data_IF_854039441266
#
_entry.id   IF_854039441266
#
_cell.length_a   1.000
_cell.length_b   1.000
_cell.length_c   1.000
_cell.angle_alpha   90.00
_cell.angle_beta   90.00
_cell.angle_gamma   90.00
#
_symmetry.space_group_name_H-M   'P 1'
#
loop_
_entity.id
_entity.type
_entity.pdbx_description
1 polymer ?
#
# COMPACT_ATOMS: atom_id res chain seq x y z
N UNK A 1 -32.41 21.73 -23.93
CA UNK A 1 -31.11 21.05 -23.49
C UNK A 1 -30.13 20.97 -23.80
N UNK A 2 -29.47 21.33 -22.47
CA UNK A 2 -27.94 21.30 -23.40
C UNK A 2 -27.16 20.00 -22.23
N UNK A 3 -27.10 18.93 -23.41
CA UNK A 3 -26.67 18.07 -22.70
C UNK A 3 -25.19 18.26 -22.80
N UNK A 4 -24.81 18.78 -21.08
CA UNK A 4 -23.19 19.35 -20.97
C UNK A 4 -22.34 17.70 -20.84
N UNK A 5 -21.61 17.87 -22.26
CA UNK A 5 -20.94 16.61 -22.50
C UNK A 5 -19.31 17.12 -21.90
N UNK A 6 -19.76 16.46 -20.24
CA UNK A 6 -18.52 16.84 -19.02
C UNK A 6 -17.93 15.77 -19.31
N UNK A 7 -16.86 15.97 -20.00
CA UNK A 7 -15.74 14.76 -20.71
C UNK A 7 -15.13 14.34 -19.13
N UNK A 8 -15.16 15.02 -18.27
CA UNK A 8 -14.38 14.82 -16.76
C UNK A 8 -15.07 13.12 -15.96
N UNK A 9 -16.43 13.45 -16.28
CA UNK A 9 -17.83 11.87 -16.17
C UNK A 9 -17.26 10.67 -16.25
N UNK A 10 -16.19 10.31 -17.08
CA UNK A 10 -15.45 9.21 -17.53
C UNK A 10 -13.79 9.54 -17.65
N UNK A 11 -13.62 10.15 -16.68
CA UNK A 11 -12.28 10.25 -15.95
C UNK A 11 -11.74 8.94 -15.09
N UNK A 12 -11.20 8.53 -15.14
CA UNK A 12 -10.24 7.24 -14.58
C UNK A 12 -9.52 8.00 -13.63
N UNK A 13 -9.22 9.37 -14.04
CA UNK A 13 -7.84 9.29 -13.27
C UNK A 13 -7.66 9.86 -11.57
N UNK A 14 -8.83 10.07 -10.94
CA UNK A 14 -8.87 9.65 -9.59
C UNK A 14 -8.49 8.41 -9.34
N UNK A 15 -9.17 7.01 -9.93
CA UNK A 15 -8.84 6.25 -9.85
C UNK A 15 -7.26 5.53 -9.98
N UNK A 16 -7.17 6.11 -10.65
CA UNK A 16 -5.71 5.82 -11.34
C UNK A 16 -4.56 6.04 -10.11
N UNK A 17 -4.90 7.34 -9.91
CA UNK A 17 -4.56 8.08 -8.55
C UNK A 17 -4.28 7.29 -7.33
N UNK A 18 -5.57 6.88 -6.78
CA UNK A 18 -5.84 5.84 -5.77
C UNK A 18 -4.79 5.06 -5.49
N UNK A 19 -4.99 4.00 -6.75
CA UNK A 19 -4.80 2.46 -6.85
C UNK A 19 -2.66 3.01 -6.97
N UNK A 20 -2.61 3.72 -7.60
CA UNK A 20 -1.12 4.03 -7.60
C UNK A 20 -0.98 4.36 -6.13
N UNK A 21 -1.48 5.36 -5.59
CA UNK A 21 -1.44 5.47 -3.89
C UNK A 21 -1.24 4.23 -3.10
N UNK A 22 -1.94 3.00 -3.36
CA UNK A 22 -2.30 2.02 -2.28
C UNK A 22 -1.61 0.83 -2.85
N UNK A 23 -1.24 0.90 -3.64
CA UNK A 23 0.30 -0.49 -4.52
C UNK A 23 1.92 0.71 -3.87
N UNK A 24 1.87 1.53 -3.56
CA UNK A 24 2.48 2.52 -2.89
C UNK A 24 3.16 2.26 -1.23
N UNK A 25 1.93 2.26 -0.55
CA UNK A 25 2.25 2.01 0.62
C UNK A 25 2.12 1.04 0.96
N UNK A 26 1.00 -0.24 0.29
CA UNK A 26 1.44 -2.05 0.22
C UNK A 26 2.90 -1.85 0.27
N UNK A 27 3.65 -1.62 -1.08
CA UNK A 27 5.05 -2.10 -1.39
C UNK A 27 5.80 -1.63 -0.08
N UNK A 28 5.56 0.04 0.48
CA UNK A 28 5.98 0.25 1.72
C UNK A 28 6.03 -0.77 2.72
N UNK A 29 5.11 -1.32 3.21
CA UNK A 29 4.88 -2.64 4.29
C UNK A 29 5.67 -3.69 3.62
N UNK A 30 5.40 -4.37 2.67
CA UNK A 30 6.37 -4.96 2.10
C UNK A 30 7.81 -5.07 2.59
N UNK A 31 8.31 -3.58 2.36
CA UNK A 31 9.42 -3.54 2.64
C UNK A 31 9.98 -3.68 3.97
N UNK A 32 9.22 -2.98 4.84
CA UNK A 32 9.43 -3.09 5.86
C UNK A 32 9.53 -4.43 6.56
N UNK A 33 8.31 -5.27 6.35
CA UNK A 33 8.35 -6.56 6.19
C UNK A 33 9.13 -7.19 6.39
N UNK A 34 10.19 -7.03 5.26
CA UNK A 34 11.01 -7.65 4.97
C UNK A 34 12.44 -7.56 5.40
N UNK A 35 12.75 -5.87 5.89
CA UNK A 35 13.55 -5.39 7.07
C UNK A 35 13.46 -6.45 8.15
N UNK A 36 12.86 -7.05 8.66
CA UNK A 36 12.68 -7.59 9.53
C UNK A 36 13.52 -9.20 9.70
N UNK A 37 13.48 -9.79 8.41
CA UNK A 37 13.63 -10.90 7.71
C UNK A 37 15.54 -10.98 7.72
N UNK A 38 16.47 -11.87 8.50
CA UNK A 38 17.54 -11.88 7.88
C UNK A 38 18.11 -12.25 6.91
N UNK A 39 17.43 -13.06 6.26
CA UNK A 39 17.58 -13.60 4.92
C UNK A 39 17.14 -12.70 3.90
N UNK A 40 16.99 -11.41 3.91
CA UNK A 40 16.69 -10.45 3.00
C UNK A 40 17.72 -9.82 2.67
N UNK A 41 18.17 -9.04 4.43
CA UNK A 41 19.29 -7.63 4.88
C UNK A 41 20.44 -8.27 3.61
N UNK A 42 21.26 -9.78 3.81
CA UNK A 42 22.18 -9.89 2.67
C UNK A 42 22.22 -9.69 1.42
N UNK A 43 20.68 -9.86 0.49
CA UNK A 43 20.34 -9.77 -0.53
C UNK A 43 20.23 -8.23 -1.04
N UNK A 44 20.24 -7.43 -0.68
CA UNK A 44 19.53 -5.52 -1.09
C UNK A 44 20.79 -5.17 -1.06
N UNK A 45 20.46 -3.88 -1.86
CA UNK A 45 21.18 -3.02 -2.21
C UNK A 45 21.15 -2.07 -0.93
N UNK A 46 20.59 -2.14 -0.48
CA UNK A 46 19.87 -1.64 0.74
C UNK A 46 20.49 -1.57 1.87
N UNK A 47 21.05 -0.75 3.15
CA UNK A 47 21.96 -1.48 4.48
C UNK A 47 20.98 -1.06 5.27
N UNK A 48 20.83 -2.12 6.45
CA UNK A 48 19.84 -1.76 7.55
C UNK A 48 20.62 -1.88 8.68
N UNK A 49 20.07 -0.77 9.82
CA UNK A 49 20.63 -0.51 10.97
C UNK A 49 19.92 -0.11 12.21
N UNK A 50 19.87 -1.06 13.45
CA UNK A 50 19.09 -0.39 14.58
C UNK A 50 19.86 0.10 15.18
N UNK A 51 19.47 1.13 15.25
CA UNK A 51 19.30 2.32 16.32
C UNK A 51 18.79 1.98 17.80
N UNK A 52 19.62 2.09 18.77
CA UNK A 52 18.93 2.17 20.16
C UNK A 52 18.50 0.54 19.96
N UNK A 53 19.15 -0.29 20.99
CA UNK A 53 18.76 -1.65 21.76
C UNK A 53 18.38 -1.84 23.08
N UNK A 54 17.83 -0.88 23.48
CA UNK A 54 17.02 -0.49 24.54
C UNK A 54 16.33 -1.46 25.21
N UNK A 55 15.58 -2.41 25.71
CA UNK A 55 14.43 -3.09 25.91
C UNK A 55 13.52 -2.06 26.73
N UNK A 56 13.54 -0.82 27.29
CA UNK A 56 12.57 -0.30 28.08
C UNK A 56 11.85 0.82 26.80
N UNK A 57 12.19 0.85 25.58
CA UNK A 57 12.12 2.23 24.65
C UNK A 57 11.89 1.19 23.46
N UNK A 58 11.16 2.16 22.04
CA UNK A 58 10.79 1.64 20.77
C UNK A 58 12.14 1.39 20.25
N UNK A 59 12.24 0.70 19.21
CA UNK A 59 13.53 0.54 18.56
C UNK A 59 13.55 0.99 17.53
N UNK A 60 14.31 1.43 16.65
CA UNK A 60 14.23 2.29 14.97
C UNK A 60 15.34 1.28 14.45
N UNK A 61 14.75 0.70 13.28
CA UNK A 61 14.90 0.32 12.02
C UNK A 61 15.29 1.29 11.12
N UNK A 62 16.54 1.43 11.02
CA UNK A 62 16.73 2.57 9.58
C UNK A 62 17.21 1.52 8.06
N UNK A 63 16.20 1.70 7.63
CA UNK A 63 16.72 1.03 5.55
C UNK A 63 16.92 2.01 5.02
N UNK A 64 18.20 1.92 4.81
CA UNK A 64 18.90 2.77 3.48
C UNK A 64 19.38 2.33 2.38
N UNK A 65 18.59 3.16 1.63
CA UNK A 65 18.52 2.94 0.13
C UNK A 65 20.05 3.62 -0.44
N UNK A 66 20.66 4.63 -0.30
CA UNK A 66 21.82 5.61 -0.14
C UNK A 66 21.26 6.82 -1.19
N UNK A 67 22.29 7.54 -2.06
CA UNK A 67 21.73 8.46 -3.12
C UNK A 67 21.54 7.93 -4.40
N UNK A 68 22.09 7.06 -4.78
CA UNK A 68 22.05 6.15 -6.41
C UNK A 68 20.64 5.54 -6.43
N UNK A 69 20.28 4.76 -7.20
CA UNK A 69 18.93 4.02 -7.42
C UNK A 69 19.78 2.78 -6.70
N UNK A 70 18.94 2.14 -6.40
CA UNK A 70 18.93 0.91 -5.27
C UNK A 70 17.63 0.31 -6.10
N UNK A 71 17.88 -0.75 -7.24
CA UNK A 71 16.91 -1.59 -7.62
C UNK A 71 16.42 -2.87 -6.55
N UNK A 72 15.49 -2.93 -5.84
CA UNK A 72 14.62 -4.00 -5.39
C UNK A 72 13.40 -4.56 -5.52
N UNK A 73 13.09 -5.64 -5.54
CA UNK A 73 11.97 -6.37 -6.16
C UNK A 73 11.12 -5.17 -7.25
N UNK A 74 12.17 -5.10 -8.30
CA UNK A 74 11.58 -4.52 -9.70
C UNK A 74 11.38 -2.82 -9.16
N UNK A 75 12.05 -2.38 -7.98
CA UNK A 75 11.55 -0.78 -8.16
C UNK A 75 13.04 -0.12 -7.54
N UNK A 76 13.01 1.08 -8.33
CA UNK A 76 14.35 2.16 -8.19
C UNK A 76 13.84 2.38 -6.56
N UNK A 77 14.94 2.51 -5.91
CA UNK A 77 14.96 2.98 -4.11
C UNK A 77 15.62 3.68 -4.28
N UNK A 78 15.69 4.91 -3.74
CA UNK A 78 16.73 5.97 -2.61
C UNK A 78 16.46 6.68 -1.60
N UNK A 79 17.27 7.10 -0.76
CA UNK A 79 16.93 8.25 0.56
C UNK A 79 16.75 6.65 1.56
N UNK A 80 15.97 6.86 2.71
CA UNK A 80 15.72 6.03 3.59
C UNK A 80 14.74 6.30 3.92
N UNK A 81 13.85 4.83 4.50
CA UNK A 81 13.18 4.46 5.60
C UNK A 81 12.95 4.66 7.20
N UNK A 82 12.46 5.18 8.02
CA UNK A 82 12.90 5.35 9.32
C UNK A 82 11.91 4.67 9.74
N UNK A 83 11.86 3.63 10.82
CA UNK A 83 10.92 2.56 11.18
C UNK A 83 10.95 2.56 12.76
N UNK A 84 10.13 2.90 13.33
CA UNK A 84 9.91 2.98 15.12
C UNK A 84 8.95 1.94 15.32
N UNK A 85 9.59 0.73 16.06
CA UNK A 85 8.39 -0.14 16.74
C UNK A 85 8.90 -0.55 18.27
N UNK A 86 7.59 -1.00 19.24
CA UNK A 86 7.44 -1.37 20.13
C UNK A 86 7.16 -3.09 20.28
N UNK A 87 7.30 -3.73 19.18
CA UNK A 87 7.33 -4.79 19.58
C UNK A 87 7.68 -5.31 17.97
N UNK A 88 7.99 -6.95 17.41
CA UNK A 88 7.77 -7.41 16.57
C UNK A 88 6.51 -7.61 15.91
N UNK A 89 6.75 -7.61 14.37
CA UNK A 89 5.59 -7.56 13.84
C UNK A 89 4.74 -9.12 14.03
N UNK A 90 4.84 -9.92 14.79
CA UNK A 90 4.20 -10.99 15.01
C UNK A 90 3.53 -10.88 16.67
N UNK A 91 4.39 -9.60 17.49
CA UNK A 91 3.74 -9.77 18.75
C UNK A 91 2.75 -9.03 18.75
N UNK A 92 1.86 -9.38 19.87
CA UNK A 92 -0.05 -8.92 19.97
C UNK A 92 0.31 -7.32 20.50
N UNK A 93 -0.56 -5.73 20.36
CA UNK A 93 -0.22 -4.38 20.33
C UNK A 93 1.01 -4.21 20.02
N UNK A 94 2.15 -4.48 19.16
CA UNK A 94 2.82 -4.14 18.67
C UNK A 94 2.51 -3.15 17.79
N UNK A 95 3.32 -2.08 17.65
CA UNK A 95 3.17 -0.56 16.97
C UNK A 95 4.38 -0.65 16.19
N UNK A 96 4.39 -0.29 15.21
CA UNK A 96 5.00 0.02 13.56
C UNK A 96 4.62 1.33 12.65
N UNK A 97 5.98 2.27 12.72
CA UNK A 97 5.66 3.03 12.45
C UNK A 97 6.89 3.74 10.94
N UNK A 98 6.06 3.67 9.85
CA UNK A 98 7.47 4.05 8.98
C UNK A 98 6.82 5.83 8.62
N UNK A 99 8.13 6.22 8.63
CA UNK A 99 9.00 7.38 8.44
C UNK A 99 9.69 7.39 6.83
N UNK A 100 9.73 8.51 6.84
CA UNK A 100 10.79 9.09 5.11
C UNK A 100 11.85 9.92 5.35
N UNK A 101 12.75 9.71 5.14
CA UNK A 101 14.09 10.59 4.67
C UNK A 101 14.23 10.69 3.58
N UNK A 102 13.94 11.63 2.53
CA UNK A 102 14.22 11.54 1.25
C UNK A 102 14.30 10.57 0.65
N UNK A 103 12.83 9.78 0.74
CA UNK A 103 12.92 8.45 0.07
C UNK A 103 11.79 8.61 -1.39
N UNK A 104 12.92 7.81 -2.22
CA UNK A 104 11.94 8.02 -3.69
C UNK A 104 11.79 6.68 -3.80
N UNK A 105 10.46 6.21 -4.68
CA UNK A 105 10.18 4.94 -5.73
C UNK A 105 9.96 5.41 -6.97
N UNK A 106 10.72 4.82 -7.94
CA UNK A 106 10.68 4.87 -9.47
C UNK A 106 10.72 6.39 -9.79
N UNK A 107 11.57 7.32 -9.01
CA UNK A 107 11.58 8.65 -9.08
C UNK A 107 10.66 9.59 -8.51
N UNK A 108 9.41 8.84 -7.82
CA UNK A 108 8.65 9.75 -6.91
C UNK A 108 9.29 10.10 -5.70
N UNK A 109 9.01 11.23 -5.10
CA UNK A 109 9.41 11.29 -3.57
C UNK A 109 8.02 10.85 -3.02
N UNK A 110 7.85 9.94 -1.95
CA UNK A 110 6.68 9.56 -1.01
C UNK A 110 7.71 10.23 0.42
N UNK A 111 6.40 10.88 0.86
CA UNK A 111 6.33 11.39 2.19
C UNK A 111 5.19 10.99 3.07
N UNK A 112 5.20 11.28 4.66
CA UNK A 112 3.65 10.57 5.46
C UNK A 112 4.52 10.00 6.13
N UNK A 113 3.29 9.34 6.96
CA UNK A 113 3.79 8.16 7.62
C UNK A 113 2.51 6.91 7.25
N UNK A 114 3.25 5.61 7.97
CA UNK A 114 2.47 4.46 7.78
C UNK A 114 2.24 3.82 9.23
N UNK A 115 1.66 3.18 9.99
CA UNK A 115 1.34 2.82 10.84
C UNK A 115 0.90 1.58 10.94
N UNK A 116 1.27 0.63 11.30
CA UNK A 116 0.59 -1.18 11.63
C UNK A 116 0.87 -1.40 13.24
N UNK A 117 -0.42 -1.76 13.29
CA UNK A 117 -0.70 -2.06 15.00
C UNK A 117 -1.53 -3.32 15.00
N UNK A 118 -0.58 -4.43 15.63
CA UNK A 118 -1.18 -5.65 15.54
C UNK A 118 -2.38 -5.80 16.46
N UNK A 119 -3.39 -6.13 16.08
CA UNK A 119 -4.44 -5.86 16.58
C UNK A 119 -5.03 -7.24 17.37
N UNK A 120 -3.96 -8.62 17.69
CA UNK A 120 -3.86 -10.45 17.87
C UNK A 120 -4.60 -10.93 17.05
N UNK A 121 -5.55 -11.70 17.52
CA UNK A 121 -6.31 -12.99 16.65
C UNK A 121 -7.85 -12.45 17.00
N UNK A 122 -8.33 -12.79 15.64
CA UNK A 122 -9.71 -12.89 15.64
C UNK A 122 -10.34 -13.93 16.07
N UNK A 123 -11.76 -14.34 16.25
CA UNK A 123 -12.11 -15.92 16.62
C UNK A 123 -12.01 -16.59 15.86
N UNK A 124 -11.62 -16.65 14.92
CA UNK A 124 -10.82 -17.50 13.60
C UNK A 124 -9.29 -18.37 13.52
N UNK A 125 -8.81 -17.84 14.66
CA UNK A 125 -7.61 -17.86 15.07
C UNK A 125 -6.44 -17.02 14.52
N UNK A 126 -6.92 -15.89 13.40
CA UNK A 126 -6.38 -15.77 12.34
C UNK A 126 -5.61 -14.20 13.33
N UNK A 127 -4.71 -13.84 12.95
CA UNK A 127 -3.73 -12.59 13.15
C UNK A 127 -4.57 -11.19 12.12
N UNK A 128 -4.78 -10.39 13.41
CA UNK A 128 -5.32 -8.86 12.37
C UNK A 128 -4.49 -7.67 13.11
N UNK A 129 -4.69 -6.76 11.96
CA UNK A 129 -4.08 -5.52 11.59
C UNK A 129 -4.57 -4.57 11.43
N UNK A 130 -4.72 -2.99 11.99
CA UNK A 130 -5.01 -2.33 11.78
C UNK A 130 -3.41 -1.27 11.16
N UNK A 131 -3.73 -0.48 9.83
CA UNK A 131 -2.95 0.14 9.12
C UNK A 131 -3.22 1.13 8.58
N UNK A 132 -3.18 2.67 9.26
CA UNK A 132 -3.26 3.61 8.78
C UNK A 132 -2.31 4.05 7.98
N UNK A 133 -2.55 4.80 6.87
CA UNK A 133 -1.60 5.97 6.03
C UNK A 133 -1.71 7.17 6.08
N UNK A 134 -1.31 8.23 7.10
CA UNK A 134 -1.75 9.53 7.38
C UNK A 134 -0.67 10.44 6.72
N UNK A 135 -1.03 11.49 6.48
CA UNK A 135 -0.86 12.48 5.57
C UNK A 135 0.35 12.88 4.49
N UNK A 136 0.11 11.62 4.33
CA UNK A 136 0.85 10.78 3.03
C UNK A 136 0.92 11.83 1.67
N UNK A 137 2.39 11.92 0.67
CA UNK A 137 1.98 12.60 -0.51
C UNK A 137 2.90 12.18 -1.22
N UNK A 138 2.63 12.02 -2.57
CA UNK A 138 3.38 11.29 -3.47
C UNK A 138 3.61 12.16 -4.51
N UNK A 139 5.04 12.72 -4.59
CA UNK A 139 5.05 13.76 -5.69
C UNK A 139 6.04 12.84 -7.01
N UNK A 140 4.98 13.25 -7.95
CA UNK A 140 5.21 12.50 -9.21
C UNK A 140 5.68 13.86 -10.51
N UNK A 141 5.96 13.30 -11.64
CA UNK A 141 6.16 14.12 -12.56
C UNK A 141 4.89 15.07 -12.96
N UNK A 142 3.54 14.32 -12.62
CA UNK A 142 2.64 14.83 -13.26
C UNK A 142 1.84 15.97 -12.04
N UNK A 143 2.23 15.98 -11.08
CA UNK A 143 1.57 16.16 -9.77
C UNK A 143 1.90 15.61 -8.38
N UNK A 144 1.33 16.25 -7.56
CA UNK A 144 1.44 15.32 -6.33
C UNK A 144 -0.29 14.53 -6.05
N UNK A 145 -0.35 13.55 -5.36
CA UNK A 145 -1.14 12.92 -4.87
C UNK A 145 -1.09 12.85 -3.29
N UNK A 146 -2.04 13.71 -2.74
CA UNK A 146 -2.06 13.35 -1.39
C UNK A 146 -2.81 12.50 -1.12
N UNK A 147 -3.15 11.88 0.02
CA UNK A 147 -3.75 10.49 0.35
C UNK A 147 -3.64 9.88 1.66
N UNK A 148 -4.72 9.38 2.07
CA UNK A 148 -4.92 8.93 3.62
C UNK A 148 -5.58 7.45 3.29
N UNK A 149 -5.61 6.66 4.33
CA UNK A 149 -6.38 5.23 4.32
C UNK A 149 -6.47 4.74 6.00
N UNK A 150 -7.27 4.37 6.12
CA UNK A 150 -7.45 3.11 7.30
C UNK A 150 -8.44 1.92 7.26
N UNK A 151 -7.28 0.91 7.09
CA UNK A 151 -7.87 -0.44 6.42
C UNK A 151 -7.42 -1.45 8.07
N UNK A 152 -7.96 -2.72 7.86
CA UNK A 152 -8.05 -3.79 8.52
C UNK A 152 -7.97 -5.28 7.95
N UNK A 153 -6.27 -5.37 7.97
CA UNK A 153 -6.15 -6.72 7.61
C UNK A 153 -6.04 -7.91 8.23
N UNK A 154 -6.57 -9.06 8.16
CA UNK A 154 -6.25 -9.92 7.93
C UNK A 154 -5.18 -11.45 7.77
N UNK A 155 -4.72 -12.26 8.49
CA UNK A 155 -3.69 -12.58 8.13
C UNK A 155 -4.25 -14.28 7.89
N UNK A 156 -4.82 -14.56 6.72
CA UNK A 156 -5.31 -15.43 6.50
C UNK A 156 -4.38 -17.36 6.31
N UNK A 157 -2.79 -16.72 5.13
CA UNK A 157 -2.34 -17.96 5.22
C UNK A 157 -0.78 -17.66 5.57
N UNK A 158 0.28 -18.36 4.98
CA UNK A 158 1.41 -18.13 4.99
C UNK A 158 2.28 -18.12 6.61
N UNK A 159 1.27 -17.53 7.66
CA UNK A 159 1.75 -17.48 9.09
C UNK A 159 2.78 -18.40 9.84
N UNK A 160 2.63 -19.84 9.48
CA UNK A 160 3.80 -20.99 10.33
C UNK A 160 4.64 -20.84 9.18
N UNK A 161 4.96 -20.62 7.96
CA UNK A 161 6.17 -20.28 7.28
C UNK A 161 6.91 -19.07 7.26
N UNK A 162 7.67 -19.02 8.26
CA UNK A 162 8.37 -17.81 9.09
C UNK A 162 9.62 -16.97 8.27
N UNK A 163 9.81 -15.93 7.36
CA UNK A 163 10.92 -16.10 6.75
C UNK A 163 10.25 -16.64 4.82
N UNK A 164 9.40 -16.78 4.84
CA UNK A 164 8.82 -17.21 3.18
C UNK A 164 7.40 -15.87 3.18
N UNK A 165 7.92 -15.23 2.57
CA UNK A 165 6.66 -14.22 2.34
C UNK A 165 5.82 -14.42 1.29
N UNK A 166 6.22 -15.16 0.06
CA UNK A 166 5.73 -15.90 -0.92
C UNK A 166 4.35 -16.72 -0.77
N UNK A 167 4.01 -16.98 0.58
CA UNK A 167 2.71 -17.96 0.53
C UNK A 167 1.55 -17.40 1.85
N UNK A 168 2.25 -16.06 1.69
CA UNK A 168 1.26 -14.92 2.74
C UNK A 168 -0.12 -14.26 1.79
N UNK A 169 -1.08 -14.58 2.67
CA UNK A 169 -2.32 -14.18 1.92
C UNK A 169 -3.34 -13.32 3.10
N UNK A 170 -3.92 -12.88 2.75
CA UNK A 170 -4.45 -11.28 3.76
C UNK A 170 -5.77 -10.88 2.87
N UNK A 171 -6.45 -10.51 3.67
CA UNK A 171 -7.78 -9.97 3.65
C UNK A 171 -7.96 -8.73 4.04
N UNK A 172 -8.62 -7.38 2.90
CA UNK A 172 -8.21 -6.32 3.56
C UNK A 172 -9.86 -5.65 3.16
N UNK A 173 -10.11 -4.47 4.44
CA UNK A 173 -11.63 -3.88 4.67
C UNK A 173 -10.87 -2.77 5.19
N UNK A 174 -11.51 -1.54 4.59
CA UNK A 174 -11.56 -0.08 5.06
C UNK A 174 -11.89 0.86 4.25
N UNK A 175 -11.36 1.90 4.10
CA UNK A 175 -11.25 2.92 3.61
C UNK A 175 -10.21 4.02 2.76
N UNK A 176 -10.15 5.08 2.02
CA UNK A 176 -9.12 6.16 1.82
C UNK A 176 -9.63 7.37 1.73
N UNK A 177 -9.36 8.42 1.56
CA UNK A 177 -9.20 9.30 0.94
C UNK A 177 -8.29 10.31 0.14
N UNK A 178 -8.06 11.04 -0.47
CA UNK A 178 -7.12 11.74 -1.13
C UNK A 178 -7.58 12.67 -2.14
N UNK A 179 -6.18 13.45 -2.38
CA UNK A 179 -6.98 14.57 -3.76
C UNK A 179 -5.86 14.18 -4.65
N UNK A 180 -5.90 13.72 -6.08
CA UNK A 180 -5.33 12.96 -7.47
C UNK A 180 -4.54 14.63 -7.66
N UNK A 181 -3.53 14.16 -8.75
CA UNK A 181 -2.96 15.07 -9.31
C UNK A 181 -3.28 15.65 -9.88
N UNK A 182 -4.38 16.25 -10.69
CA UNK A 182 -5.54 17.07 -10.96
C UNK A 182 -6.04 17.71 -9.89
N UNK A 183 -5.59 18.10 -8.52
CA UNK A 183 -6.50 18.15 -7.45
C UNK A 183 -8.11 18.30 -7.30
N UNK A 184 -8.23 16.77 -7.85
CA UNK A 184 -9.49 16.35 -7.34
C UNK A 184 -9.85 15.34 -6.31
N UNK A 185 -10.23 16.10 -5.17
CA UNK A 185 -10.79 15.17 -4.14
C UNK A 185 -11.39 14.27 -3.98
N UNK A 186 -11.07 12.94 -3.59
CA UNK A 186 -12.30 11.84 -3.69
C UNK A 186 -11.97 10.72 -2.56
N UNK A 187 -13.23 10.00 -2.16
CA UNK A 187 -12.68 8.74 -1.23
C UNK A 187 -13.53 7.45 -2.01
N UNK A 188 -12.65 6.63 -1.39
CA UNK A 188 -12.72 5.61 -1.48
C UNK A 188 -12.94 4.30 0.00
N UNK A 189 -13.89 3.36 -0.33
CA UNK A 189 -14.31 2.53 0.12
C UNK A 189 -14.50 1.09 0.05
N UNK A 190 -14.06 0.21 0.53
CA UNK A 190 -13.75 -1.38 0.18
C UNK A 190 -15.34 -1.51 0.59
N UNK A 191 -15.92 -2.02 -0.88
CA UNK A 191 -16.91 -3.03 -0.55
C UNK A 191 -17.15 -3.89 -0.82
N UNK A 192 -16.37 -4.89 -1.31
CA UNK A 192 -15.73 -6.33 -1.19
C UNK A 192 -14.51 -6.83 -0.54
N UNK A 193 -14.41 -7.92 0.74
CA UNK A 193 -13.29 -8.03 1.15
C UNK A 193 -11.43 -8.22 -0.42
N UNK A 194 -10.73 -7.17 -0.27
CA UNK A 194 -9.43 -7.64 -0.85
C UNK A 194 -8.78 -8.84 -0.46
N UNK A 195 -8.93 -9.65 -1.47
CA UNK A 195 -7.61 -10.84 -1.14
C UNK A 195 -6.42 -10.55 -1.69
N UNK A 196 -5.21 -10.41 -0.96
CA UNK A 196 -3.95 -10.00 -0.98
C UNK A 196 -3.28 -11.20 -1.05
N UNK A 197 -2.38 -11.81 -2.09
CA UNK A 197 -1.97 -12.92 -2.10
C UNK A 197 -0.33 -12.41 -2.73
N UNK A 198 0.32 -12.51 -1.88
CA UNK A 198 1.92 -12.24 -2.20
C UNK A 198 2.64 -13.41 -2.70
N UNK A 199 2.64 -14.06 -3.07
CA UNK A 199 2.57 -15.71 -4.37
C UNK A 199 2.50 -14.81 -5.39
N UNK A 200 1.71 -13.81 -5.90
CA UNK A 200 1.51 -12.93 -7.01
C UNK A 200 2.91 -12.31 -7.23
N UNK A 201 3.77 -11.48 -6.65
CA UNK A 201 4.66 -10.47 -6.73
C UNK A 201 5.98 -11.60 -7.74
N UNK A 202 6.52 -10.65 -8.53
CA UNK A 202 6.56 -9.35 -8.53
C UNK A 202 5.19 -8.58 -8.91
N UNK A 203 4.56 -9.11 -9.55
CA UNK A 203 3.43 -8.54 -10.18
C UNK A 203 1.74 -8.18 -8.91
N UNK A 204 0.63 -7.39 -9.48
CA UNK A 204 -0.33 -6.90 -8.13
C UNK A 204 -0.63 -8.11 -7.46
N UNK A 205 -0.62 -7.54 -6.29
CA UNK A 205 -0.50 -8.66 -5.31
C UNK A 205 -2.35 -9.10 -4.93
N UNK A 206 -3.13 -7.55 -4.98
CA UNK A 206 -4.69 -7.72 -5.13
C UNK A 206 -5.04 -8.53 -6.23
N UNK A 207 -5.71 -9.68 -5.90
CA UNK A 207 -6.32 -10.87 -6.71
C UNK A 207 -8.01 -10.56 -7.07
N UNK A 208 -8.36 -10.36 -6.30
CA UNK A 208 -9.54 -9.64 -6.28
C UNK A 208 -10.39 -9.20 -5.20
N UNK A 209 -11.62 -8.96 -5.33
CA UNK A 209 -12.63 -8.07 -4.37
C UNK A 209 -12.77 -6.48 -5.14
N UNK A 210 -13.83 -5.66 -4.68
CA UNK A 210 -14.72 -4.80 -5.26
C UNK A 210 -14.08 -3.71 -4.17
N UNK A 211 -13.79 -1.73 -4.65
CA UNK A 211 -13.90 -0.96 -4.20
C UNK A 211 -14.52 0.27 -4.67
N UNK A 212 -15.65 0.92 -3.91
CA UNK A 212 -16.46 2.49 -4.55
C UNK A 212 -15.14 3.49 -4.28
N UNK A 213 -15.04 4.01 -5.50
CA UNK A 213 -14.35 5.22 -5.58
C UNK A 213 -15.38 6.37 -5.82
N UNK A 214 -15.41 7.83 -4.86
CA UNK A 214 -16.63 9.00 -5.09
C UNK A 214 -15.56 10.33 -5.09
N UNK A 215 -15.44 10.08 -6.43
CA UNK A 215 -14.58 12.14 -6.64
C UNK A 215 -15.68 12.65 -7.02
N UNK A 216 -15.25 13.83 -6.33
CA UNK A 216 -16.16 15.17 -6.09
C UNK A 216 -15.88 15.99 -7.29
N UNK A 217 -17.72 15.91 -7.29
CA UNK A 217 -18.18 16.54 -8.85
C UNK A 217 -18.56 14.86 -10.13
N UNK A 218 -18.06 14.23 -9.23
CA UNK A 218 -17.93 13.43 -10.91
C UNK A 218 -19.08 11.92 -10.71
N UNK A 219 -19.59 11.21 -11.12
CA UNK A 219 -20.39 9.55 -10.48
C UNK A 219 -19.55 8.69 -9.75
N UNK A 220 -19.89 7.94 -9.41
CA UNK A 220 -19.03 6.87 -8.57
C UNK A 220 -18.65 5.42 -9.15
N UNK A 221 -17.18 5.51 -8.82
CA UNK A 221 -16.34 4.26 -9.49
C UNK A 221 -16.76 3.18 -8.68
N UNK A 222 -16.64 1.89 -9.53
CA UNK A 222 -16.88 0.80 -8.84
C UNK A 222 -15.38 0.31 -9.46
N UNK A 223 -14.20 -0.54 -8.59
CA UNK A 223 -13.08 -0.75 -9.13
C UNK A 223 -13.13 -2.21 -8.61
N UNK A 224 -13.29 -3.16 -9.99
CA UNK A 224 -13.25 -4.64 -10.04
C UNK A 224 -11.53 -4.87 -10.25
N UNK A 225 -11.22 -5.87 -9.12
CA UNK A 225 -9.74 -5.91 -8.58
C UNK A 225 -9.12 -7.91 -9.52
N UNK A 226 -10.10 -7.66 -10.74
CA UNK A 226 -9.68 -8.90 -11.15
C UNK A 226 -10.32 -10.23 -11.35
N UNK A 227 -9.89 -11.17 -11.94
CA UNK A 227 -10.92 -12.67 -11.51
C UNK A 227 -9.66 -13.92 -10.55
N UNK A 228 -8.70 -13.31 -9.48
CA UNK A 228 -7.86 -13.83 -8.81
C UNK A 228 -6.76 -14.32 -9.54
N UNK A 229 -6.50 -13.71 -10.54
CA UNK A 229 -5.61 -14.26 -11.58
C UNK A 229 -4.23 -12.94 -11.02
N UNK A 230 -3.27 -13.46 -10.87
CA UNK A 230 -1.53 -12.96 -10.56
C UNK A 230 -1.50 -12.18 -11.73
N UNK A 231 -1.95 -10.79 -11.95
CA UNK A 231 -2.22 -9.97 -13.11
C UNK A 231 -2.88 -8.41 -12.58
N UNK A 232 -2.07 -7.16 -13.63
CA UNK A 232 -2.53 -6.44 -13.09
C UNK A 232 -3.59 -5.38 -13.58
N UNK A 233 -4.48 -6.24 -14.26
CA UNK A 233 -6.04 -5.81 -14.49
C UNK A 233 -6.63 -5.43 -13.59
N UNK A 234 -7.80 -4.63 -13.89
CA UNK A 234 -8.26 -4.10 -12.94
C UNK A 234 -9.43 -3.55 -13.83
N UNK A 235 -10.90 -3.36 -13.72
CA UNK A 235 -11.54 -2.74 -14.63
C UNK A 235 -12.64 -2.14 -13.55
N UNK A 236 -12.67 -0.71 -14.27
CA UNK A 236 -13.30 0.57 -13.65
C UNK A 236 -15.08 0.43 -14.38
N UNK A 237 -16.12 0.85 -13.28
CA UNK A 237 -17.55 0.82 -13.78
C UNK A 237 -17.83 1.71 -13.33
N UNK A 238 -18.31 2.53 -14.72
CA UNK A 238 -19.02 4.09 -14.46
C UNK A 238 -20.02 4.23 -14.54
N UNK A 239 -21.40 4.28 -14.03
CA UNK A 239 -22.47 4.32 -14.90
C UNK A 239 -23.09 2.94 -15.35
N UNK A 240 -22.47 2.40 -15.35
CA UNK A 240 -22.45 0.84 -15.79
C UNK A 240 -21.77 0.31 -17.10
N UNK A 241 -21.06 1.38 -17.22
CA UNK A 241 -19.66 1.03 -18.51
C UNK A 241 -18.57 0.83 -18.35
N UNK A 242 -17.98 -0.36 -18.53
CA UNK A 242 -16.47 -0.94 -18.35
C UNK A 242 -15.24 -0.06 -19.04
N UNK A 243 -14.39 -0.07 -18.38
CA UNK A 243 -12.95 0.70 -18.69
C UNK A 243 -11.66 0.03 -17.66
N UNK A 244 -11.14 -1.26 -18.47
CA UNK A 244 -10.25 -2.31 -18.63
C UNK A 244 -9.20 -1.21 -18.29
N UNK A 245 -7.95 -1.13 -17.08
CA UNK A 245 -6.66 -0.57 -17.23
C UNK A 245 -6.24 -1.96 -16.37
N UNK A 246 -4.75 -1.64 -17.12
CA UNK A 246 -3.84 -2.14 -16.91
C UNK A 246 -2.77 -0.96 -15.72
N UNK A 247 -2.12 -1.81 -14.97
CA UNK A 247 -1.39 -0.94 -14.10
C UNK A 247 0.13 -1.54 -14.07
N UNK A 248 1.53 -0.54 -14.95
CA UNK A 248 2.44 -1.10 -15.33
C UNK A 248 3.50 -0.68 -14.25
#
# INVERSE_FOLDING_TARGET
>A
EDVINNPDLTSTQATQDHIFAEQTFNDVGRIVKEGFLESVINKSCATYSLVNNNTLDADTLIINFGTTDCLQNGKLRKGKMVITYTGRYYDSLSVITTTFDNYYMNNNLIQGERILTNQGRNSDGNMCFSIAVNNSSIITNNGTINWSSNTTREWVSGRTTYGNISDDQYKDMGSANGIGVNNNSFSMEIIDTLNIDLGCLPFCVIKNGTAKISPNGYADRIISYGDSLCDCKFDIIIKGTNYPIEVN
#
